data_IF_752786881438
#
_entry.id   IF_752786881438
#
_cell.length_a   1.000
_cell.length_b   1.000
_cell.length_c   1.000
_cell.angle_alpha   90.00
_cell.angle_beta   90.00
_cell.angle_gamma   90.00
#
_symmetry.space_group_name_H-M   'P 1'
#
loop_
_entity.id
_entity.type
_entity.pdbx_description
1 polymer ?
#
# COMPACT_ATOMS: atom_id res chain seq x y z
N UNK A 1 6.38 -32.68 29.55
CA UNK A 1 5.88 -32.66 28.65
C UNK A 1 5.57 -30.58 29.01
N UNK A 2 5.75 -30.07 28.15
CA UNK A 2 5.45 -28.60 28.19
C UNK A 2 4.06 -28.84 27.79
N UNK A 3 2.65 -28.56 28.09
CA UNK A 3 1.22 -28.37 27.39
C UNK A 3 1.41 -27.10 26.42
N UNK A 4 1.17 -27.48 25.42
CA UNK A 4 1.10 -26.91 24.08
C UNK A 4 -0.35 -26.11 24.11
N UNK A 5 -0.55 -24.69 23.78
CA UNK A 5 -1.43 -24.60 23.40
C UNK A 5 -2.08 -24.17 22.13
N UNK A 6 -2.74 -24.91 21.12
CA UNK A 6 -3.41 -24.54 20.18
C UNK A 6 -4.14 -23.64 19.97
N UNK A 7 -4.55 -22.79 21.02
CA UNK A 7 -5.30 -21.58 21.02
C UNK A 7 -4.24 -20.60 20.52
N UNK A 8 -3.03 -20.36 20.55
CA UNK A 8 -1.79 -19.71 19.74
C UNK A 8 -1.71 -19.62 18.38
N UNK A 9 -1.77 -20.48 17.65
CA UNK A 9 -2.64 -20.79 16.78
C UNK A 9 -3.95 -20.20 15.77
N UNK A 10 -5.15 -20.42 16.60
CA UNK A 10 -6.13 -20.44 16.43
C UNK A 10 -6.69 -18.34 16.47
N UNK A 11 -5.86 -18.06 17.52
CA UNK A 11 -5.77 -16.45 17.90
C UNK A 11 -5.19 -16.09 16.62
N UNK A 12 -3.73 -16.26 16.04
CA UNK A 12 -2.94 -15.90 14.77
C UNK A 12 -3.66 -15.84 13.93
N UNK A 13 -4.30 -17.03 13.27
CA UNK A 13 -5.28 -17.72 12.45
C UNK A 13 -6.19 -16.50 12.20
N UNK A 14 -6.77 -16.29 12.96
CA UNK A 14 -8.33 -15.48 13.42
C UNK A 14 -7.55 -13.70 12.95
N UNK A 15 -6.46 -13.54 13.46
CA UNK A 15 -6.22 -12.17 13.86
C UNK A 15 -5.79 -12.17 12.05
N UNK A 16 -5.08 -12.99 11.49
CA UNK A 16 -4.39 -13.18 9.87
C UNK A 16 -5.42 -13.03 8.77
N UNK A 17 -6.83 -13.34 9.66
CA UNK A 17 -7.85 -13.10 8.51
C UNK A 17 -8.45 -11.88 8.76
N UNK A 18 -8.91 -11.78 10.10
CA UNK A 18 -9.69 -10.53 10.39
C UNK A 18 -8.75 -9.33 9.63
N UNK A 19 -7.72 -8.92 10.08
CA UNK A 19 -6.83 -7.81 9.17
C UNK A 19 -7.17 -8.08 8.22
N UNK A 20 -7.01 -9.12 7.09
CA UNK A 20 -7.01 -8.72 5.82
C UNK A 20 -8.08 -8.38 5.49
N UNK A 21 -9.69 -8.56 5.70
CA UNK A 21 -10.98 -8.73 6.00
C UNK A 21 -11.36 -6.90 5.87
N UNK A 22 -10.66 -6.64 7.12
CA UNK A 22 -10.54 -5.42 7.28
C UNK A 22 -9.49 -3.86 6.41
N UNK A 23 -8.79 -4.61 6.38
CA UNK A 23 -7.48 -3.79 5.41
C UNK A 23 -8.22 -3.78 3.69
N UNK A 24 -8.67 -4.87 3.28
CA UNK A 24 -9.49 -4.77 2.04
C UNK A 24 -10.54 -3.83 1.79
N UNK A 25 -11.25 -3.25 3.17
CA UNK A 25 -12.30 -2.56 3.20
C UNK A 25 -11.68 -1.21 3.04
N UNK A 26 -11.05 -0.68 3.88
CA UNK A 26 -10.14 0.49 4.00
C UNK A 26 -9.46 0.57 2.86
N UNK A 27 -8.80 -0.35 1.57
CA UNK A 27 -8.41 -0.08 0.51
C UNK A 27 -9.17 0.30 -0.28
N UNK A 28 -10.25 -0.71 -0.59
CA UNK A 28 -11.24 -0.07 -1.49
C UNK A 28 -12.11 0.96 -1.42
N UNK A 29 -11.97 1.70 -0.21
CA UNK A 29 -12.64 3.02 -0.21
C UNK A 29 -11.36 3.86 -0.68
N UNK A 30 -10.48 3.82 -0.10
CA UNK A 30 -9.41 4.28 -0.72
C UNK A 30 -9.08 4.52 -2.60
N UNK A 31 -9.38 3.67 -2.57
CA UNK A 31 -9.64 3.07 -4.59
C UNK A 31 -10.38 3.77 -4.96
N UNK A 32 -12.10 3.96 -4.27
CA UNK A 32 -13.21 4.62 -4.79
C UNK A 32 -12.60 6.53 -4.59
N UNK A 33 -11.68 6.42 -3.96
CA UNK A 33 -11.75 8.44 -4.51
C UNK A 33 -11.05 8.66 -5.26
N UNK A 34 -9.71 7.74 -5.15
CA UNK A 34 -9.01 7.78 -6.06
C UNK A 34 -9.20 7.74 -7.72
N UNK A 35 -10.07 7.06 -7.92
CA UNK A 35 -10.95 6.76 -9.30
C UNK A 35 -11.53 8.04 -9.53
N UNK A 36 -12.16 9.04 -8.62
CA UNK A 36 -12.79 10.24 -8.78
C UNK A 36 -11.56 11.12 -9.21
N UNK A 37 -10.30 11.48 -8.62
CA UNK A 37 -9.35 11.92 -8.70
C UNK A 37 -8.47 12.47 -9.86
N UNK A 38 -9.05 11.77 -10.61
CA UNK A 38 -8.31 11.15 -12.24
C UNK A 38 -8.15 13.04 -13.06
N UNK A 39 -7.11 13.08 -13.28
CA UNK A 39 -6.45 14.24 -14.33
C UNK A 39 -6.07 15.16 -12.84
N UNK A 40 -5.86 15.26 -11.72
CA UNK A 40 -5.77 16.08 -10.61
C UNK A 40 -4.85 17.26 -10.64
N UNK A 41 -4.00 16.34 -11.10
CA UNK A 41 -2.05 17.04 -11.20
C UNK A 41 -1.86 18.09 -12.99
N UNK A 42 -3.28 18.03 -13.71
CA UNK A 42 -3.86 18.81 -14.93
C UNK A 42 -2.89 18.12 -15.75
N UNK A 43 -2.23 18.73 -17.02
CA UNK A 43 -1.80 18.26 -18.39
C UNK A 43 -0.37 19.15 -18.55
N UNK A 44 0.20 19.90 -18.33
CA UNK A 44 1.23 20.88 -18.15
C UNK A 44 2.42 20.30 -17.77
N UNK A 45 3.64 21.00 -18.63
CA UNK A 45 4.72 20.09 -19.05
C UNK A 45 5.77 20.16 -17.88
N UNK A 46 5.49 20.97 -16.76
CA UNK A 46 5.94 20.99 -15.84
C UNK A 46 5.77 20.01 -15.17
N UNK A 47 4.72 19.92 -14.81
CA UNK A 47 3.48 18.79 -13.60
C UNK A 47 4.14 16.95 -14.38
N UNK A 48 4.67 17.11 -15.68
CA UNK A 48 4.57 15.72 -16.02
C UNK A 48 5.95 14.34 -15.16
N UNK A 49 7.34 15.77 -14.75
CA UNK A 49 7.60 14.91 -13.63
C UNK A 49 7.01 14.11 -12.26
N UNK A 50 6.00 14.94 -11.97
CA UNK A 50 5.46 14.83 -10.88
C UNK A 50 4.37 13.89 -10.69
N UNK A 51 3.66 13.75 -11.88
CA UNK A 51 2.21 13.25 -12.34
C UNK A 51 3.14 11.41 -12.20
N UNK A 52 4.30 11.34 -13.50
CA UNK A 52 5.25 10.08 -13.14
C UNK A 52 5.45 9.31 -11.61
N UNK A 53 6.03 10.71 -10.85
CA UNK A 53 6.03 9.72 -10.08
C UNK A 53 5.10 9.97 -8.83
N UNK A 54 4.36 10.05 -9.08
CA UNK A 54 3.38 10.02 -7.66
C UNK A 54 2.16 8.24 -8.57
N UNK A 55 1.96 8.39 -9.84
CA UNK A 55 1.62 7.14 -10.40
C UNK A 55 2.47 6.06 -10.23
N UNK A 56 3.88 5.90 -10.26
CA UNK A 56 4.54 4.80 -10.11
C UNK A 56 4.43 4.81 -8.71
N UNK A 57 4.05 5.60 -7.81
CA UNK A 57 3.80 5.38 -5.93
C UNK A 57 3.08 4.69 -5.81
N UNK A 58 2.00 5.58 -6.63
CA UNK A 58 0.38 4.56 -5.99
C UNK A 58 -0.08 3.46 -6.79
N UNK A 59 0.65 3.25 -7.76
CA UNK A 59 0.79 1.87 -8.31
C UNK A 59 1.77 0.86 -7.36
N UNK A 60 2.68 1.44 -7.06
CA UNK A 60 3.77 0.40 -6.37
C UNK A 60 2.71 0.35 -4.85
N UNK A 61 2.05 0.92 -3.88
CA UNK A 61 1.22 0.76 -2.89
C UNK A 61 -0.03 0.25 -3.45
N UNK A 62 -0.42 0.30 -4.61
CA UNK A 62 -1.92 -0.61 -5.00
C UNK A 62 -0.83 -1.90 -4.77
N UNK A 63 -0.53 -2.34 -5.93
CA UNK A 63 0.07 -3.69 -5.79
C UNK A 63 0.45 -4.43 -4.44
N UNK A 64 1.48 -3.50 -3.54
CA UNK A 64 2.05 -4.54 -2.12
C UNK A 64 0.24 -4.19 -1.43
N UNK A 65 -0.45 -3.54 -1.42
CA UNK A 65 -1.51 -3.44 -0.28
C UNK A 65 -2.36 -4.60 -0.89
N UNK A 66 -2.79 -4.85 -2.44
CA UNK A 66 -3.32 -5.85 -2.82
C UNK A 66 -2.94 -7.73 -2.31
N UNK A 67 -1.65 -7.56 -1.87
CA UNK A 67 -0.64 -8.83 -2.04
C UNK A 67 -0.69 -9.03 -0.63
N UNK A 68 -0.48 -7.93 0.37
CA UNK A 68 -0.31 -8.02 1.54
C UNK A 68 -1.98 -8.63 2.29
N UNK A 69 -3.19 -8.25 1.87
CA UNK A 69 -4.39 -8.96 2.26
C UNK A 69 -4.26 -10.23 1.91
N UNK A 70 -3.76 -10.85 0.64
CA UNK A 70 -3.64 -11.94 0.27
C UNK A 70 -2.52 -12.79 1.04
N UNK A 71 -1.80 -12.57 1.13
CA UNK A 71 -0.44 -13.30 2.10
C UNK A 71 -1.36 -13.34 3.30
N UNK A 72 -2.02 -12.54 4.00
CA UNK A 72 -2.52 -12.48 5.21
C UNK A 72 -3.53 -13.41 5.54
N UNK A 73 -4.66 -13.77 4.24
CA UNK A 73 -5.57 -14.70 4.13
C UNK A 73 -5.10 -16.36 3.88
N UNK A 74 -4.04 -16.20 2.57
CA UNK A 74 -2.85 -17.64 2.92
C UNK A 74 -2.24 -17.65 4.57
N UNK A 75 -2.05 -17.11 4.88
CA UNK A 75 -1.11 -17.16 5.90
C UNK A 75 -1.84 -17.54 7.53
N UNK A 76 -3.38 -17.04 7.18
CA UNK A 76 -4.13 -17.63 8.04
C UNK A 76 -4.74 -19.15 8.00
N UNK A 77 -4.73 -19.46 6.70
CA UNK A 77 -4.74 -20.93 5.96
C UNK A 77 -3.59 -21.86 6.73
N UNK A 78 -2.65 -21.77 6.58
CA UNK A 78 -1.40 -21.85 7.20
C UNK A 78 -1.18 -22.31 8.71
N UNK A 79 -2.00 -21.33 9.15
CA UNK A 79 -1.87 -21.44 10.58
C UNK A 79 -2.68 -22.13 11.14
N UNK A 80 -4.07 -22.05 10.63
CA UNK A 80 -5.21 -23.40 11.04
C UNK A 80 -5.05 -24.65 10.60
N UNK A 81 -3.95 -24.72 9.61
CA UNK A 81 -3.78 -26.00 9.30
C UNK A 81 -2.85 -26.68 10.79
N UNK A 82 -2.03 -26.25 10.49
CA UNK A 82 -0.73 -26.17 11.77
C UNK A 82 -1.35 -26.48 12.80
N UNK A 83 -2.37 -25.82 13.57
CA UNK A 83 -2.87 -25.58 14.65
C UNK A 83 -4.01 -27.26 15.02
N UNK A 84 -4.79 -27.44 13.85
CA UNK A 84 -5.31 -28.52 13.45
C UNK A 84 -4.02 -29.90 13.49
N UNK A 85 -3.24 -29.85 12.55
CA UNK A 85 -2.19 -30.48 12.59
C UNK A 85 -1.68 -31.49 14.56
N UNK A 86 -1.45 -30.04 15.24
CA UNK A 86 -1.04 -30.37 16.37
C UNK A 86 -2.06 -30.57 17.41
N UNK A 87 -3.20 -30.83 17.36
CA UNK A 87 -4.38 -30.66 17.71
C UNK A 87 -4.58 -32.44 17.36
N UNK A 88 -4.42 -32.52 16.56
CA UNK A 88 -4.72 -34.25 15.62
C UNK A 88 -3.32 -34.94 16.42
N UNK A 89 -1.98 -34.74 16.42
CA UNK A 89 -0.83 -34.98 17.23
C UNK A 89 -1.15 -35.54 18.39
N UNK A 90 -1.65 -34.75 19.30
CA UNK A 90 -1.68 -34.44 20.72
C UNK A 90 -2.80 -35.53 20.74
N UNK A 91 -4.10 -35.78 20.70
CA UNK A 91 -4.96 -36.62 20.58
C UNK A 91 -4.32 -38.07 20.09
N UNK A 92 -3.45 -38.26 19.35
CA UNK A 92 -3.53 -39.32 18.78
C UNK A 92 -2.17 -40.19 19.93
N UNK A 93 -1.65 -39.00 20.44
CA UNK A 93 -0.48 -38.72 21.59
C UNK A 93 -1.11 -39.24 22.79
N UNK A 94 -1.90 -38.78 23.33
CA UNK A 94 -2.59 -39.36 24.48
C UNK A 94 -3.42 -40.49 24.58
N UNK A 95 -2.92 -41.21 25.60
CA UNK A 95 -3.48 -42.46 25.83
C UNK A 95 -4.35 -43.35 26.58
N UNK A 96 -5.40 -42.17 26.88
CA UNK A 96 -6.34 -41.81 28.11
C UNK A 96 -7.51 -42.26 27.10
N UNK A 97 -8.37 -43.97 27.75
CA UNK A 97 -8.98 -44.30 27.02
C UNK A 97 -10.24 -43.75 26.74
N UNK A 98 -10.86 -42.23 27.87
CA UNK A 98 -11.51 -41.38 28.20
C UNK A 98 -11.16 -39.90 27.24
N UNK A 99 -10.17 -40.19 26.60
CA UNK A 99 -9.70 -38.79 25.90
C UNK A 99 -10.69 -37.81 24.92
N UNK A 100 -11.56 -38.43 24.70
CA UNK A 100 -12.96 -37.69 24.28
C UNK A 100 -13.26 -38.25 22.76
N UNK A 101 -13.36 -37.51 21.82
CA UNK A 101 -13.76 -37.48 20.38
C UNK A 101 -12.33 -36.75 19.82
N UNK A 102 -11.92 -37.10 18.45
CA UNK A 102 -11.12 -36.62 17.93
C UNK A 102 -10.86 -35.01 17.52
N UNK A 103 -10.36 -34.39 17.06
CA UNK A 103 -10.39 -33.22 16.12
C UNK A 103 -11.15 -33.03 15.20
N UNK A 104 -11.76 -32.08 15.12
CA UNK A 104 -12.97 -31.58 13.73
C UNK A 104 -11.74 -30.99 12.66
N UNK A 105 -11.94 -31.55 11.35
CA UNK A 105 -11.42 -30.47 10.55
C UNK A 105 -12.32 -29.17 9.89
N UNK A 106 -11.07 -28.44 10.34
CA UNK A 106 -11.16 -27.14 10.23
C UNK A 106 -12.16 -26.88 8.78
N UNK A 107 -13.36 -25.58 9.25
CA UNK A 107 -14.13 -25.44 8.27
C UNK A 107 -14.39 -24.04 8.01
N UNK A 108 -14.97 -23.22 7.29
CA UNK A 108 -15.44 -22.09 7.45
C UNK A 108 -14.08 -20.92 6.68
N UNK A 109 -13.28 -21.60 6.59
CA UNK A 109 -12.36 -20.69 5.69
C UNK A 109 -12.90 -19.43 4.86
N UNK A 110 -12.41 -17.98 4.86
CA UNK A 110 -13.03 -17.21 4.74
C UNK A 110 -12.66 -17.42 2.58
N UNK A 111 -13.59 -16.96 2.22
CA UNK A 111 -13.15 -16.98 0.83
C UNK A 111 -12.49 -16.17 0.48
N UNK A 112 -11.26 -16.20 -1.07
CA UNK A 112 -10.43 -15.96 -1.42
C UNK A 112 -10.80 -14.13 -2.17
N UNK A 113 -10.09 -13.59 -1.43
CA UNK A 113 -10.55 -11.66 -1.47
C UNK A 113 -10.10 -11.14 -2.79
N UNK A 114 -11.45 -10.81 -3.58
CA UNK A 114 -11.51 -10.48 -5.32
C UNK A 114 -10.74 -9.67 -5.20
N UNK A 115 -9.13 -9.88 -5.38
CA UNK A 115 -8.27 -8.58 -5.61
C UNK A 115 -8.28 -9.87 -7.27
N UNK A 116 -8.65 -9.34 -8.27
CA UNK A 116 -8.71 -9.99 -9.83
C UNK A 116 -7.55 -9.57 -10.28
N UNK A 117 -7.02 -10.34 -11.49
CA UNK A 117 -5.80 -9.87 -12.05
C UNK A 117 -6.12 -8.43 -12.65
N UNK A 118 -7.34 -7.92 -12.62
CA UNK A 118 -7.32 -6.50 -13.23
C UNK A 118 -7.59 -5.68 -11.96
N UNK A 119 -5.99 -5.67 -11.47
CA UNK A 119 -5.06 -4.11 -10.62
C UNK A 119 -5.93 -3.39 -11.04
N UNK A 120 -6.72 -2.40 -10.28
CA UNK A 120 -7.16 -0.43 -10.63
C UNK A 120 -5.58 -0.31 -10.68
N UNK A 121 -4.80 -0.50 -12.40
CA UNK A 121 -3.53 0.44 -12.27
C UNK A 121 -4.19 1.98 -11.90
N UNK A 122 -3.32 2.63 -11.12
CA UNK A 122 -2.98 4.00 -10.84
C UNK A 122 -3.60 4.89 -11.60
N UNK A 123 -4.87 5.28 -11.44
CA UNK A 123 -5.63 6.27 -12.34
C UNK A 123 -4.52 7.61 -12.37
N UNK A 124 -4.88 7.41 -13.63
CA UNK A 124 -3.56 8.50 -13.98
C UNK A 124 -3.82 9.98 -13.64
N UNK A 125 -3.02 10.61 -13.19
CA UNK A 125 -2.57 11.99 -11.90
C UNK A 125 -2.76 13.07 -13.10
N UNK A 126 -1.99 12.91 -14.54
CA UNK A 126 -2.44 13.70 -15.69
C UNK A 126 -3.04 13.57 -16.47
N UNK A 127 -3.88 14.59 -16.80
CA UNK A 127 -4.67 14.50 -18.07
C UNK A 127 -5.24 15.76 -18.72
N UNK A 128 -6.03 15.65 -19.46
CA UNK A 128 -6.43 16.85 -19.85
C UNK A 128 -7.74 17.74 -19.55
N UNK A 129 -7.43 18.56 -18.34
CA UNK A 129 -8.41 19.41 -17.95
C UNK A 129 -8.45 20.87 -18.65
N UNK A 130 -9.14 21.78 -18.78
CA UNK A 130 -9.30 22.74 -19.43
C UNK A 130 -7.85 24.54 -19.48
N UNK A 131 -7.95 24.89 -20.40
CA UNK A 131 -6.91 26.02 -20.46
C UNK A 131 -6.73 26.76 -18.92
N UNK A 132 -5.60 26.35 -19.05
CA UNK A 132 -5.47 26.66 -16.81
C UNK A 132 -5.72 28.13 -16.87
N UNK A 133 -5.58 29.24 -17.81
CA UNK A 133 -6.14 30.54 -17.78
C UNK A 133 -7.42 30.51 -18.67
N UNK A 134 -8.53 30.73 -17.81
CA UNK A 134 -9.73 31.03 -18.58
C UNK A 134 -9.60 32.82 -19.09
N UNK A 135 -9.99 33.31 -20.54
CA UNK A 135 -9.52 34.26 -21.07
C UNK A 135 -10.18 34.87 -22.28
N UNK A 136 -11.02 35.64 -22.23
CA UNK A 136 -11.12 36.20 -23.56
C UNK A 136 -10.25 36.96 -24.64
N UNK A 137 -9.38 37.27 -23.70
CA UNK A 137 -8.26 38.50 -23.99
C UNK A 137 -7.07 37.47 -24.46
N UNK A 138 -7.16 37.25 -26.07
CA UNK A 138 -5.92 36.54 -26.26
C UNK A 138 -4.30 37.23 -25.97
N UNK A 139 -3.91 38.00 -26.01
CA UNK A 139 -2.87 39.13 -25.44
C UNK A 139 -2.11 38.91 -24.25
N UNK A 140 -3.35 38.62 -23.34
CA UNK A 140 -3.48 38.00 -21.81
C UNK A 140 -2.90 36.88 -21.50
N UNK A 141 -3.93 35.97 -22.41
CA UNK A 141 -3.35 34.62 -22.59
C UNK A 141 -1.49 34.65 -22.87
N UNK A 142 -1.52 35.13 -24.17
CA UNK A 142 0.33 35.23 -24.46
C UNK A 142 1.24 35.95 -23.71
N UNK A 143 0.85 37.03 -22.76
CA UNK A 143 1.85 37.53 -21.73
C UNK A 143 2.08 36.44 -20.52
N UNK A 144 1.21 36.10 -20.24
CA UNK A 144 0.71 34.58 -19.35
C UNK A 144 1.67 33.71 -19.68
N UNK A 145 1.20 33.35 -20.38
CA UNK A 145 1.99 31.84 -21.39
C UNK A 145 3.25 32.16 -21.33
N UNK A 146 3.86 33.33 -21.95
CA UNK A 146 5.40 34.13 -21.73
C UNK A 146 5.97 33.63 -20.63
N UNK A 147 5.36 34.21 -19.38
CA UNK A 147 5.86 34.20 -18.06
C UNK A 147 5.51 32.84 -17.51
N UNK A 148 5.00 31.87 -17.75
CA UNK A 148 5.45 30.81 -16.78
C UNK A 148 6.22 29.90 -17.80
N UNK A 149 6.97 29.57 -17.08
CA UNK A 149 8.08 28.41 -17.47
C UNK A 149 7.80 27.22 -17.91
N UNK A 150 7.60 26.87 -18.92
CA UNK A 150 7.31 25.74 -20.09
C UNK A 150 6.54 26.09 -20.98
N UNK A 151 6.02 27.21 -20.65
CA UNK A 151 5.12 27.58 -22.04
C UNK A 151 3.73 27.62 -21.64
N UNK A 152 3.44 26.70 -20.69
CA UNK A 152 1.86 26.06 -20.09
C UNK A 152 1.57 26.67 -19.32
N UNK A 153 0.06 27.12 -19.11
CA UNK A 153 -0.34 27.45 -17.50
C UNK A 153 -1.18 26.16 -17.07
N UNK A 154 -0.69 26.31 -15.38
CA UNK A 154 -0.89 25.28 -14.65
C UNK A 154 -2.56 24.88 -15.00
N UNK A 155 -3.11 24.07 -14.68
CA UNK A 155 -4.39 23.75 -15.21
C UNK A 155 -5.41 22.26 -13.96
N UNK A 156 -3.79 22.08 -13.35
CA UNK A 156 -4.34 20.88 -11.95
C UNK A 156 -5.52 21.13 -11.35
N UNK A 157 -6.14 20.30 -10.41
CA UNK A 157 -7.59 20.46 -10.00
C UNK A 157 -7.42 20.01 -8.66
N UNK A 158 -7.04 21.59 -7.83
CA UNK A 158 -6.99 21.47 -6.53
C UNK A 158 -7.51 20.54 -5.48
N UNK A 159 -9.21 20.70 -5.92
CA UNK A 159 -9.90 20.22 -5.16
C UNK A 159 -10.08 18.51 -4.79
N UNK A 160 -9.79 17.91 -6.49
CA UNK A 160 -9.56 16.34 -6.44
C UNK A 160 -7.97 16.55 -5.44
N UNK A 161 -6.58 17.17 -6.12
CA UNK A 161 -5.65 17.25 -5.07
C UNK A 161 -6.36 17.23 -3.60
N UNK A 162 -6.90 17.94 -3.13
CA UNK A 162 -7.18 17.65 -1.67
C UNK A 162 -7.88 16.81 -1.01
N UNK A 163 -8.91 16.19 -2.38
CA UNK A 163 -9.30 14.73 -2.35
C UNK A 163 -8.77 13.20 -1.73
N UNK A 164 -7.58 13.71 -3.28
CA UNK A 164 -6.48 12.38 -3.06
C UNK A 164 -5.56 12.68 -1.96
N UNK A 165 -4.97 13.43 -1.13
CA UNK A 165 -4.47 13.54 -0.09
C UNK A 165 -5.01 13.20 1.00
N UNK A 166 -6.31 13.88 0.93
CA UNK A 166 -6.92 13.27 2.01
C UNK A 166 -7.34 11.55 2.31
N UNK A 167 -7.71 11.16 1.21
CA UNK A 167 -7.96 9.75 0.88
C UNK A 167 -6.63 8.86 1.56
N UNK A 168 -5.43 9.34 1.17
CA UNK A 168 -4.19 8.72 1.33
C UNK A 168 -4.02 8.94 2.93
N UNK A 169 -3.84 10.08 3.56
CA UNK A 169 -4.34 10.59 4.82
C UNK A 169 -4.78 9.29 5.42
N UNK A 170 -6.30 9.24 5.50
CA UNK A 170 -7.45 8.22 5.99
C UNK A 170 -6.85 6.98 5.71
N UNK A 171 -6.46 6.79 5.03
CA UNK A 171 -5.81 5.16 4.25
C UNK A 171 -4.82 4.61 5.41
N UNK A 172 -3.86 5.70 5.54
CA UNK A 172 -2.86 5.37 6.52
C UNK A 172 -3.63 5.40 8.17
N UNK A 173 -3.90 5.99 8.41
CA UNK A 173 -4.71 6.66 9.21
C UNK A 173 -5.52 5.21 9.76
N UNK A 174 -6.59 4.10 9.53
CA UNK A 174 -6.87 3.60 9.48
C UNK A 174 -6.47 2.33 10.58
N UNK A 175 -7.10 2.01 11.15
CA UNK A 175 -6.71 0.70 12.36
C UNK A 175 -5.89 -0.64 11.66
N UNK A 176 -6.80 -1.11 10.96
CA UNK A 176 -6.02 -2.02 9.63
C UNK A 176 -4.37 -1.56 9.32
N UNK A 177 -4.30 -0.41 9.09
CA UNK A 177 -3.06 -0.39 8.43
C UNK A 177 -1.67 0.29 9.74
N UNK A 178 -2.74 1.40 10.68
CA UNK A 178 -2.03 1.57 11.65
C UNK A 178 -1.92 1.02 12.50
N UNK A 179 -2.35 0.10 13.11
CA UNK A 179 -2.71 -0.44 14.17
C UNK A 179 -2.16 -2.02 13.54
N UNK A 180 -2.36 -2.66 12.57
CA UNK A 180 -1.89 -3.80 12.04
C UNK A 180 -0.53 -4.40 12.49
N UNK A 181 0.88 -3.37 12.47
CA UNK A 181 1.73 -3.74 12.65
C UNK A 181 1.72 -4.57 14.02
N UNK A 182 1.20 -3.40 15.18
CA UNK A 182 1.30 -3.44 16.63
C UNK A 182 0.63 -5.30 16.80
N UNK A 183 -1.21 -5.31 16.04
CA UNK A 183 -1.74 -6.86 15.79
C UNK A 183 -0.61 -7.78 15.81
N UNK A 184 -0.19 -7.83 14.69
CA UNK A 184 0.38 -9.19 13.81
C UNK A 184 1.60 -9.40 15.13
N UNK A 185 2.98 -8.02 15.40
CA UNK A 185 3.19 -8.51 16.95
C UNK A 185 3.20 -8.98 17.78
N UNK A 186 1.83 -8.46 18.10
CA UNK A 186 1.16 -9.25 19.62
C UNK A 186 0.83 -10.53 19.20
N UNK A 187 0.23 -11.18 18.11
CA UNK A 187 0.04 -12.33 17.92
C UNK A 187 1.15 -13.53 18.30
N UNK A 188 2.11 -12.90 16.80
CA UNK A 188 3.61 -13.66 16.63
C UNK A 188 4.20 -13.79 18.18
N UNK A 189 3.88 -12.87 19.30
CA UNK A 189 4.55 -13.04 20.25
C UNK A 189 3.74 -14.09 21.02
N UNK A 190 2.32 -13.87 21.00
CA UNK A 190 1.52 -15.24 21.53
C UNK A 190 1.65 -16.05 21.19
N UNK A 191 2.35 -16.14 20.22
CA UNK A 191 2.45 -17.64 18.96
C UNK A 191 3.90 -18.42 19.95
N UNK A 192 4.92 -17.18 20.05
CA UNK A 192 6.32 -17.84 20.96
C UNK A 192 5.93 -18.09 22.25
N UNK A 193 4.95 -17.81 22.69
CA UNK A 193 4.87 -17.88 24.34
C UNK A 193 4.37 -18.78 24.44
N UNK A 194 3.80 -19.40 23.36
CA UNK A 194 2.67 -20.47 23.54
C UNK A 194 3.48 -22.19 24.17
N UNK A 195 4.91 -22.00 23.51
CA UNK A 195 5.85 -23.11 23.60
C UNK A 195 7.07 -23.38 24.29
N UNK A 196 6.96 -21.68 25.08
CA UNK A 196 7.89 -21.47 26.05
C UNK A 196 9.29 -22.15 25.73
N UNK A 197 10.19 -22.85 26.20
CA UNK A 197 11.84 -23.17 26.18
C UNK A 197 11.60 -24.54 24.90
N UNK A 198 10.42 -25.29 25.03
CA UNK A 198 10.42 -26.21 23.43
C UNK A 198 9.82 -26.23 22.47
N UNK A 199 9.99 -24.77 21.86
CA UNK A 199 9.30 -24.38 20.46
C UNK A 199 9.64 -25.46 19.71
N UNK A 200 8.39 -26.36 19.06
CA UNK A 200 8.59 -26.73 17.62
C UNK A 200 9.56 -26.52 16.59
N UNK A 201 10.32 -26.81 16.02
CA UNK A 201 11.15 -26.24 14.56
C UNK A 201 10.37 -25.39 13.99
N UNK A 202 9.14 -25.74 13.47
CA UNK A 202 8.53 -24.62 12.67
C UNK A 202 8.14 -23.29 13.24
N UNK A 203 7.53 -23.34 14.75
CA UNK A 203 7.16 -21.87 15.68
C UNK A 203 8.37 -20.86 14.95
N UNK A 204 9.67 -20.97 15.34
CA UNK A 204 10.49 -19.72 14.81
C UNK A 204 9.98 -18.95 12.99
N UNK A 205 9.63 -20.20 12.57
CA UNK A 205 9.79 -20.04 10.89
C UNK A 205 7.83 -18.95 10.92
N UNK A 206 7.17 -19.50 11.45
CA UNK A 206 5.80 -18.84 11.38
C UNK A 206 5.65 -17.69 12.22
N UNK A 207 6.44 -17.55 13.34
CA UNK A 207 6.78 -16.03 14.10
C UNK A 207 7.40 -15.68 12.90
N UNK A 208 8.39 -15.26 12.59
CA UNK A 208 9.39 -14.61 11.56
C UNK A 208 8.33 -14.27 10.27
N UNK A 209 7.29 -15.21 9.40
CA UNK A 209 6.42 -14.82 8.26
C UNK A 209 5.25 -13.54 8.90
N UNK A 210 4.72 -13.68 10.45
CA UNK A 210 4.05 -12.91 11.32
C UNK A 210 5.15 -11.27 11.09
N UNK A 211 6.14 -11.49 11.87
CA UNK A 211 7.25 -10.15 11.89
C UNK A 211 6.94 -9.40 10.60
N UNK A 212 7.42 -10.41 9.18
CA UNK A 212 7.45 -9.98 8.34
C UNK A 212 6.43 -9.18 7.47
N UNK A 213 4.78 -9.64 7.90
CA UNK A 213 3.58 -8.96 7.28
C UNK A 213 3.43 -7.77 8.41
N UNK A 214 4.12 -7.62 9.57
CA UNK A 214 3.92 -6.69 10.86
C UNK A 214 4.95 -5.57 9.93
N UNK A 215 5.75 -5.66 9.41
CA UNK A 215 6.87 -5.17 8.81
C UNK A 215 6.15 -4.44 7.52
N UNK A 216 5.92 -5.34 6.18
CA UNK A 216 5.20 -4.80 5.33
C UNK A 216 4.02 -3.52 5.56
N UNK A 217 3.01 -3.74 6.47
CA UNK A 217 1.69 -3.02 6.94
C UNK A 217 2.19 -1.72 7.43
N UNK A 218 3.67 -2.01 8.19
CA UNK A 218 4.30 -0.11 8.35
C UNK A 218 4.84 0.21 7.56
N UNK A 219 5.18 -0.27 6.36
CA UNK A 219 5.94 0.34 5.04
C UNK A 219 4.70 0.87 4.13
N UNK A 220 3.31 -0.11 4.45
CA UNK A 220 2.56 0.51 3.52
C UNK A 220 1.74 2.15 4.22
N UNK A 221 1.61 1.90 5.60
CA UNK A 221 1.34 2.80 6.25
C UNK A 221 2.15 4.24 6.02
N UNK A 222 3.80 3.77 6.22
CA UNK A 222 4.78 5.31 5.73
C UNK A 222 4.59 5.76 4.00
N UNK A 223 4.57 4.88 3.24
CA UNK A 223 4.06 5.11 2.33
C UNK A 223 3.15 6.01 2.02
N UNK A 224 2.44 5.60 1.93
CA UNK A 224 0.27 6.14 2.19
C UNK A 224 0.50 7.55 2.67
N UNK A 225 1.35 7.80 3.65
CA UNK A 225 1.66 9.52 4.33
C UNK A 225 2.38 9.98 3.75
N UNK A 226 3.88 8.96 2.83
CA UNK A 226 4.77 9.73 1.97
C UNK A 226 3.80 10.32 0.94
N UNK A 227 2.87 9.48 0.28
CA UNK A 227 1.95 10.20 -0.99
C UNK A 227 1.10 11.17 -0.41
N UNK A 228 0.13 10.97 0.56
CA UNK A 228 -0.50 12.00 0.83
C UNK A 228 0.30 13.30 0.94
N UNK A 229 1.33 13.38 1.73
CA UNK A 229 2.10 14.71 2.09
C UNK A 229 2.56 15.43 1.00
N UNK A 230 2.95 14.36 -0.24
CA UNK A 230 3.27 14.80 -1.31
C UNK A 230 2.11 15.62 -2.47
N UNK A 231 0.82 14.85 -2.39
CA UNK A 231 -0.25 15.66 -2.89
C UNK A 231 -0.31 16.68 -2.20
N UNK A 232 -0.73 17.33 -0.81
CA UNK A 232 -0.64 18.62 -0.29
C UNK A 232 0.36 19.17 -0.58
N UNK A 233 1.72 19.01 -0.99
CA UNK A 233 2.53 19.56 -0.81
C UNK A 233 2.21 20.38 -2.47
N UNK A 234 2.26 19.26 -3.08
CA UNK A 234 1.70 19.65 -4.70
C UNK A 234 0.39 20.77 -4.96
N UNK A 235 -0.54 20.56 -4.15
CA UNK A 235 -1.96 21.51 -4.19
C UNK A 235 -1.22 22.93 -3.60
N UNK A 236 -0.45 22.94 -2.52
CA UNK A 236 0.08 23.92 -1.91
C UNK A 236 0.52 25.39 -2.98
N UNK A 237 1.58 24.15 -3.42
CA UNK A 237 2.20 24.68 -4.41
C UNK A 237 1.70 25.37 -5.97
N UNK A 238 0.44 24.91 -6.18
CA UNK A 238 -0.68 25.11 -7.37
C UNK A 238 -1.47 26.09 -6.88
N UNK A 239 -1.76 26.40 -5.23
CA UNK A 239 -2.78 27.08 -5.32
C UNK A 239 -1.94 28.52 -4.83
N UNK A 240 -0.50 28.26 -4.37
CA UNK A 240 0.57 29.67 -4.40
C UNK A 240 0.65 30.46 -5.89
N UNK A 241 1.03 29.73 -6.61
CA UNK A 241 1.43 29.85 -7.91
C UNK A 241 0.40 30.52 -8.37
N UNK A 242 -1.07 30.11 -8.18
CA UNK A 242 -2.51 30.86 -9.15
C UNK A 242 -2.47 32.17 -8.04
N UNK A 243 -2.21 31.99 -6.66
CA UNK A 243 -2.46 33.40 -6.20
C UNK A 243 -1.47 34.66 -6.25
N UNK A 244 -0.46 33.95 -6.59
CA UNK A 244 1.14 35.06 -7.08
C UNK A 244 0.51 35.45 -8.66
N UNK A 245 0.07 34.78 -9.83
CA UNK A 245 -0.60 35.28 -11.11
C UNK A 245 -1.44 36.11 -10.96
N UNK A 246 -2.84 35.91 -9.88
CA UNK A 246 -3.81 36.93 -9.41
C UNK A 246 -3.52 38.21 -9.29
N UNK A 247 -2.73 38.17 -8.07
CA UNK A 247 -1.78 39.20 -7.58
C UNK A 247 -0.81 40.04 -8.62
N UNK A 248 -0.30 39.66 -9.49
CA UNK A 248 0.78 39.94 -10.16
C UNK A 248 -0.49 40.68 -11.66
N UNK A 249 -1.38 39.85 -11.53
CA UNK A 249 -2.37 40.98 -12.59
C UNK A 249 -3.48 42.20 -12.09
N UNK A 250 -3.62 41.89 -10.59
CA UNK A 250 -3.95 42.81 -10.36
C UNK A 250 -2.95 44.18 -10.02
N UNK A 251 -1.43 43.71 -10.27
CA UNK A 251 -0.60 45.03 -10.46
C UNK A 251 -0.52 45.49 -11.82
N UNK A 252 -0.42 44.45 -12.78
CA UNK A 252 -0.58 44.82 -13.95
C UNK A 252 -1.88 45.82 -14.76
N UNK A 253 -2.57 46.22 -13.95
CA UNK A 253 -3.79 47.17 -14.44
C UNK A 253 -3.32 49.01 -14.08
N UNK A 254 -2.13 48.54 -13.61
CA UNK A 254 -1.30 49.45 -13.63
C UNK A 254 0.38 49.49 -14.16
N UNK A 255 0.73 49.40 -15.28
CA UNK A 255 1.65 49.36 -16.40
C UNK A 255 2.91 48.83 -16.06
N UNK A 256 3.31 47.50 -15.77
CA UNK A 256 4.53 46.86 -16.76
C UNK A 256 5.06 45.18 -16.05
N UNK A 257 5.83 44.90 -16.59
CA UNK A 257 5.93 42.93 -17.06
C UNK A 257 5.82 42.65 -15.55
N UNK A 258 5.25 41.51 -15.43
CA UNK A 258 5.36 40.19 -14.84
C UNK A 258 6.49 39.54 -14.55
N UNK A 259 7.31 38.96 -13.19
CA UNK A 259 8.14 37.93 -13.41
C UNK A 259 7.03 37.04 -12.15
N UNK A 260 6.34 35.69 -12.89
CA UNK A 260 6.07 35.14 -12.18
C UNK A 260 7.12 33.80 -11.23
N UNK A 261 7.29 33.91 -10.06
CA UNK A 261 8.25 33.04 -9.19
C UNK A 261 8.45 31.63 -9.16
N UNK A 262 9.23 30.86 -9.40
CA UNK A 262 9.57 29.40 -9.55
C UNK A 262 8.30 28.57 -8.65
N UNK A 263 7.40 28.45 -8.87
CA UNK A 263 6.87 27.32 -7.31
C UNK A 263 7.71 26.11 -8.22
N UNK A 264 8.79 25.38 -7.84
CA UNK A 264 8.92 23.86 -8.10
C UNK A 264 8.11 22.93 -7.63
N UNK A 265 7.94 22.45 -8.78
CA UNK A 265 7.15 20.79 -8.27
C UNK A 265 8.58 19.94 -7.92
N UNK A 266 8.39 20.16 -5.84
CA UNK A 266 9.57 19.56 -5.26
C UNK A 266 9.60 18.11 -5.86
N UNK A 267 10.53 17.74 -6.04
CA UNK A 267 10.85 16.09 -6.22
C UNK A 267 10.35 15.24 -5.05
N UNK A 268 9.63 14.45 -5.82
CA UNK A 268 8.84 13.40 -4.63
C UNK A 268 10.81 12.91 -3.69
N UNK A 269 10.49 12.65 -2.15
CA UNK A 269 11.08 12.54 -1.66
C UNK A 269 11.31 10.49 -1.76
N UNK A 270 12.56 9.97 -2.25
CA UNK A 270 12.44 8.48 -2.66
C UNK A 270 12.98 7.72 -1.27
N UNK A 271 11.52 7.22 -0.24
CA UNK A 271 12.09 6.48 0.51
C UNK A 271 12.44 4.79 0.00
N UNK A 272 13.98 4.51 0.22
CA UNK A 272 14.46 3.37 0.01
C UNK A 272 13.95 2.06 -0.01
N UNK A 273 12.52 2.16 0.91
CA UNK A 273 12.19 1.15 1.38
C UNK A 273 11.49 0.07 0.51
N UNK A 274 10.56 0.26 -0.80
CA UNK A 274 9.76 -0.06 -1.18
C UNK A 274 10.79 -1.15 -2.18
N UNK A 275 12.00 -1.37 -2.06
CA UNK A 275 13.02 -2.32 -3.44
C UNK A 275 12.78 -3.82 -3.01
N UNK A 276 12.25 -4.20 -1.90
CA UNK A 276 12.77 -5.54 -0.86
C UNK A 276 11.53 -6.97 -0.82
N UNK A 277 10.36 -5.95 -1.73
CA UNK A 277 9.47 -7.09 -1.65
C UNK A 277 9.23 -8.56 -2.70
N UNK A 278 10.39 -8.28 -3.68
CA UNK A 278 10.23 -9.36 -4.63
C UNK A 278 11.03 -10.55 -4.47
N UNK A 279 11.69 -10.57 -3.52
CA UNK A 279 12.87 -11.74 -3.53
C UNK A 279 12.77 -13.12 -2.75
N UNK A 280 11.73 -13.67 -2.17
CA UNK A 280 11.77 -14.47 -1.18
C UNK A 280 10.70 -15.89 -1.48
N UNK A 281 10.21 -15.81 -2.57
CA UNK A 281 9.15 -17.20 -3.31
C UNK A 281 9.45 -17.77 -4.14
N UNK A 282 10.72 -18.11 -4.48
CA UNK A 282 11.14 -18.97 -5.56
C UNK A 282 12.29 -19.66 -5.51
N UNK A 283 12.31 -20.40 -4.27
CA UNK A 283 13.03 -21.10 -4.18
C UNK A 283 12.62 -22.96 -3.40
N UNK A 284 11.88 -23.69 -4.28
CA UNK A 284 11.43 -24.57 -3.90
C UNK A 284 10.91 -25.08 -5.19
N UNK A 285 11.96 -25.56 -6.33
CA UNK A 285 11.74 -26.87 -7.54
C UNK A 285 13.10 -27.66 -7.84
N UNK A 286 13.39 -28.67 -7.87
CA UNK A 286 13.74 -29.96 -8.31
C UNK A 286 15.07 -29.95 -9.43
N UNK A 287 16.39 -30.38 -8.82
CA UNK A 287 17.25 -30.59 -9.62
C UNK A 287 18.16 -31.86 -9.19
N UNK A 288 18.08 -33.06 -9.87
CA UNK A 288 19.42 -33.53 -10.06
C UNK A 288 18.53 -35.49 -10.78
N UNK A 289 18.37 -35.60 -11.72
CA UNK A 289 18.93 -36.79 -12.44
C UNK A 289 18.83 -36.38 -13.74
N UNK A 290 20.17 -36.20 -14.48
CA UNK A 290 20.60 -36.75 -15.55
C UNK A 290 21.89 -36.97 -15.58
N UNK A 291 22.30 -38.34 -15.56
CA UNK A 291 23.80 -39.01 -15.48
C UNK A 291 23.64 -38.98 -17.26
N UNK A 292 25.53 -38.20 -17.86
CA UNK A 292 25.50 -37.81 -18.79
C UNK A 292 27.34 -39.09 -18.33
N UNK A 293 27.32 -39.85 -19.16
CA UNK A 293 28.50 -40.83 -19.37
C UNK A 293 29.01 -39.52 -20.27
N UNK A 294 30.45 -39.75 -20.11
CA UNK A 294 31.59 -39.78 -21.21
C UNK A 294 33.17 -41.05 -20.95
N UNK A 295 33.49 -41.13 -21.92
CA UNK A 295 34.44 -42.12 -22.17
C UNK A 295 35.75 -41.33 -22.02
N UNK A 296 37.06 -41.74 -21.08
CA UNK A 296 37.98 -41.89 -21.48
C UNK A 296 38.55 -43.48 -20.74
#
# INVERSE_FOLDING_TARGET
MGSISPQSYDSAAKECYDLADKFQTVYNSLQTVLLETSAMAGGYQAVKAWSKAYDDRAGAVTLVATNFARALQHFGDVLTAAGYNWKCAEYKANRDPNKGAPPSLPSGFPSELPYGPGIVNGVASSGTYSRGLETDWTELQDKVTALVSGGEVPDGDTDKLASAATAWKTFAQSDPVYGGKGRLLLVAAGLERGYGSNAPKDIPNLVGHLRTLATSVGEIEAAARDIAAGVDAHKVALTAMRSDMNTQFAMVVVVTAIQIGRSAALPFPWPLCLRAGSSSLSSYRYSSLHRTRKRI
#
